data_IF_538094462345
#
_entry.id   IF_538094462345
#
_cell.length_a   1.000
_cell.length_b   1.000
_cell.length_c   1.000
_cell.angle_alpha   90.00
_cell.angle_beta   90.00
_cell.angle_gamma   90.00
#
_symmetry.space_group_name_H-M   'P 1'
#
loop_
_entity.id
_entity.type
_entity.pdbx_description
1 polymer ?
#
# COMPACT_ATOMS: atom_id res chain seq x y z
N UNK A 1 -13.08 -3.93 -2.40
CA UNK A 1 -11.87 -4.30 -3.85
C UNK A 1 -12.85 -5.50 -4.48
N UNK A 2 -13.42 -6.30 -4.00
CA UNK A 2 -14.33 -7.51 -5.09
C UNK A 2 -15.03 -6.49 -6.36
N UNK A 3 -15.77 -5.39 -5.78
CA UNK A 3 -16.50 -4.75 -6.78
C UNK A 3 -15.65 -3.96 -7.42
N UNK A 4 -14.43 -3.74 -7.68
CA UNK A 4 -13.66 -2.94 -8.19
C UNK A 4 -12.75 -3.40 -8.98
N UNK A 5 -12.19 -4.90 -8.72
CA UNK A 5 -11.06 -5.70 -9.45
C UNK A 5 -11.75 -5.65 -10.76
N UNK A 6 -11.14 -5.57 -12.34
CA UNK A 6 -11.39 -5.75 -13.51
C UNK A 6 -11.97 -4.59 -13.92
N UNK A 7 -13.52 -3.33 -12.96
CA UNK A 7 -14.17 -2.47 -13.47
C UNK A 7 -13.11 -1.26 -13.12
N UNK A 8 -12.76 -0.93 -12.28
CA UNK A 8 -12.16 0.86 -12.24
C UNK A 8 -10.61 0.38 -12.10
N UNK A 9 -9.84 1.54 -11.89
CA UNK A 9 -8.87 1.83 -11.58
C UNK A 9 -8.90 2.55 -10.15
N UNK A 10 -7.72 2.09 -9.17
CA UNK A 10 -7.49 2.32 -8.11
C UNK A 10 -6.10 3.12 -7.60
N UNK A 11 -6.05 3.91 -6.99
CA UNK A 11 -4.24 4.41 -6.73
C UNK A 11 -4.52 4.33 -5.02
N UNK A 12 -3.65 3.12 -4.72
CA UNK A 12 -3.47 2.71 -3.28
C UNK A 12 -2.04 3.34 -2.66
N UNK A 13 -1.53 4.13 -1.54
CA UNK A 13 -0.47 4.61 -1.01
C UNK A 13 -0.70 3.35 0.45
N UNK A 14 0.34 2.75 0.96
CA UNK A 14 0.74 2.21 2.15
C UNK A 14 2.50 2.20 2.77
N UNK A 15 2.40 2.48 3.79
CA UNK A 15 3.80 2.60 4.59
C UNK A 15 4.05 0.98 5.21
N UNK A 16 3.35 0.43 5.03
CA UNK A 16 3.92 -1.48 5.38
C UNK A 16 3.78 -2.23 3.86
N UNK A 17 5.10 -3.14 3.87
CA UNK A 17 5.01 -4.07 2.80
C UNK A 17 4.03 -5.22 2.77
N UNK A 18 3.34 -5.59 1.93
CA UNK A 18 2.26 -6.56 1.72
C UNK A 18 2.67 -7.81 2.71
N UNK A 19 3.79 -8.26 2.51
CA UNK A 19 3.82 -9.68 3.88
C UNK A 19 3.62 -9.37 4.92
N UNK A 20 3.25 -7.92 5.58
CA UNK A 20 2.98 -7.88 7.32
C UNK A 20 1.36 -7.47 6.84
N UNK A 21 0.73 -7.25 5.68
CA UNK A 21 -0.32 -7.02 6.02
C UNK A 21 -1.68 -7.95 6.19
N UNK A 22 -1.01 -9.43 6.76
CA UNK A 22 -2.16 -10.61 7.67
C UNK A 22 -1.72 -9.98 8.96
N UNK A 23 -1.00 -9.35 9.45
CA UNK A 23 -0.93 -8.38 10.99
C UNK A 23 -1.99 -7.96 10.88
N UNK A 24 -2.47 -6.90 9.81
CA UNK A 24 -3.40 -5.56 9.60
C UNK A 24 -4.55 -6.40 9.52
N UNK A 25 -5.06 -7.56 8.67
CA UNK A 25 -6.14 -8.11 8.47
C UNK A 25 -6.75 -8.96 9.38
N UNK A 26 -5.43 -9.46 10.37
CA UNK A 26 -6.01 -10.16 11.54
C UNK A 26 -5.56 -11.75 11.17
N UNK A 27 -5.95 -12.42 9.58
CA UNK A 27 -6.39 -13.48 8.87
C UNK A 27 -5.14 -13.12 7.95
N UNK A 28 -4.31 -14.48 7.98
CA UNK A 28 -3.71 -14.35 6.18
C UNK A 28 -4.50 -15.09 5.54
N UNK A 29 -5.62 -15.72 5.56
CA UNK A 29 -6.56 -16.44 4.55
C UNK A 29 -6.95 -15.18 3.86
N UNK A 30 -7.44 -14.06 4.84
CA UNK A 30 -8.37 -13.10 4.20
C UNK A 30 -7.31 -12.14 3.21
N UNK A 31 -5.95 -11.87 3.63
CA UNK A 31 -4.63 -10.81 3.56
C UNK A 31 -4.60 -11.15 1.79
N UNK A 32 -4.30 -12.83 1.54
CA UNK A 32 -3.53 -13.22 0.58
C UNK A 32 -4.66 -12.72 -0.55
N UNK A 33 -6.14 -13.39 -0.75
CA UNK A 33 -6.79 -13.32 -1.86
C UNK A 33 -7.43 -11.66 -1.84
N UNK A 34 -6.80 -10.77 -1.09
CA UNK A 34 -7.07 -9.04 -0.89
C UNK A 34 -6.00 -8.89 -1.97
N UNK A 35 -4.68 -9.30 -1.35
CA UNK A 35 -3.88 -8.93 -2.16
C UNK A 35 -3.28 -9.16 -3.57
N UNK A 36 -3.89 -10.63 -3.63
CA UNK A 36 -3.59 -11.08 -5.14
C UNK A 36 -4.50 -10.23 -5.66
N UNK A 37 -5.80 -9.70 -5.38
CA UNK A 37 -6.33 -8.98 -6.64
C UNK A 37 -6.10 -7.84 -6.76
N UNK A 38 -5.52 -6.57 -5.69
CA UNK A 38 -4.95 -5.76 -5.86
C UNK A 38 -3.29 -5.77 -7.02
N UNK A 39 -2.68 -6.76 -6.79
CA UNK A 39 -1.47 -6.85 -7.48
C UNK A 39 -1.50 -7.25 -8.69
N UNK A 40 -2.45 -8.14 -9.17
CA UNK A 40 -2.70 -8.33 -10.56
C UNK A 40 -2.70 -7.35 -11.67
N UNK A 41 -3.27 -6.36 -11.45
CA UNK A 41 -3.16 -5.09 -12.65
C UNK A 41 -2.55 -4.26 -12.00
N UNK A 42 -1.78 -4.40 -11.80
CA UNK A 42 -0.57 -3.50 -10.74
C UNK A 42 0.08 -2.42 -11.03
N UNK A 43 0.92 -1.04 -11.04
CA UNK A 43 2.52 -0.87 -11.18
C UNK A 43 2.91 -0.42 -9.81
N UNK A 44 3.95 -0.88 -9.37
CA UNK A 44 3.90 -1.03 -7.87
C UNK A 44 5.16 0.24 -8.06
N UNK A 45 5.21 0.93 -7.28
CA UNK A 45 6.19 2.10 -6.97
C UNK A 45 6.38 2.00 -5.73
N UNK A 46 7.74 1.87 -5.57
CA UNK A 46 8.42 1.48 -4.30
C UNK A 46 9.07 3.11 -3.97
N UNK A 47 8.44 3.79 -2.80
CA UNK A 47 8.82 4.58 -2.69
C UNK A 47 10.07 4.59 -1.17
N UNK A 48 11.01 5.70 -1.42
CA UNK A 48 11.82 5.75 -0.60
C UNK A 48 12.63 7.62 -0.45
N UNK A 49 13.43 7.51 0.69
CA UNK A 49 14.40 9.03 0.91
C UNK A 49 13.44 9.34 2.35
N UNK A 50 13.60 9.99 2.77
CA UNK A 50 13.75 11.02 3.77
C UNK A 50 12.29 11.87 3.43
N UNK A 51 11.58 11.34 4.91
CA UNK A 51 10.08 12.94 5.42
C UNK A 51 10.35 14.01 4.87
N UNK A 52 9.87 14.67 4.17
CA UNK A 52 9.44 15.77 3.79
C UNK A 52 8.90 16.55 4.75
N UNK A 53 8.07 16.12 5.91
CA UNK A 53 7.74 16.53 6.69
C UNK A 53 8.80 17.21 7.22
N UNK A 54 9.96 16.23 7.64
CA UNK A 54 11.21 16.44 8.61
C UNK A 54 12.09 17.60 7.98
N UNK A 55 12.48 17.62 6.67
CA UNK A 55 13.28 18.35 5.99
C UNK A 55 12.49 19.86 5.54
N UNK A 56 10.97 19.78 5.85
CA UNK A 56 10.68 21.22 6.05
C UNK A 56 10.53 21.59 7.45
N UNK A 57 10.86 21.15 8.66
CA UNK A 57 10.88 21.53 10.38
C UNK A 57 12.34 21.80 10.27
N UNK A 58 13.28 21.21 9.57
CA UNK A 58 14.66 21.26 10.02
C UNK A 58 15.41 22.73 9.13
N UNK A 59 14.72 22.92 8.14
CA UNK A 59 14.65 23.69 6.65
C UNK A 59 14.15 25.29 7.66
N UNK A 60 13.11 25.25 8.75
CA UNK A 60 12.59 26.24 9.00
C UNK A 60 12.89 26.50 10.69
N UNK A 61 14.27 25.81 10.95
CA UNK A 61 14.75 26.35 12.40
C UNK A 61 16.91 26.47 11.97
#
# INVERSE_FOLDING_TARGET
INSLYEYRSIILTTNKDFTSWGEFFHDDNVAVPIIDRIIHHSHIFMLGGESYRLKEKVSKT
#
